data_IF_073960765369
#
_entry.id   IF_073960765369
#
_cell.length_a   1.000
_cell.length_b   1.000
_cell.length_c   1.000
_cell.angle_alpha   90.00
_cell.angle_beta   90.00
_cell.angle_gamma   90.00
#
_symmetry.space_group_name_H-M   'P 1'
#
loop_
_entity.id
_entity.type
_entity.pdbx_description
1 polymer ?
#
# COMPACT_ATOMS: atom_id res chain seq x y z
N UNK A 1 -32.72 -6.72 -11.04
CA UNK A 1 -31.77 -7.98 -11.10
C UNK A 1 -30.56 -7.73 -10.03
N UNK A 2 -30.46 -8.14 -8.88
CA UNK A 2 -29.04 -8.31 -8.83
C UNK A 2 -28.31 -8.94 -9.10
N UNK A 3 -27.22 -8.63 -9.72
CA UNK A 3 -26.07 -10.00 -10.34
C UNK A 3 -25.48 -10.66 -9.30
N UNK A 4 -25.52 -10.89 -7.93
CA UNK A 4 -24.73 -11.50 -7.20
C UNK A 4 -25.55 -12.60 -6.47
N UNK A 5 -26.88 -12.65 -6.62
CA UNK A 5 -27.41 -13.54 -5.92
C UNK A 5 -27.36 -14.63 -6.27
N UNK A 6 -26.43 -15.20 -7.18
CA UNK A 6 -26.16 -16.22 -7.87
C UNK A 6 -24.93 -17.35 -7.16
N UNK A 7 -24.24 -16.77 -6.07
CA UNK A 7 -22.78 -17.65 -5.90
C UNK A 7 -23.80 -18.79 -4.64
N UNK A 8 -25.09 -19.32 -4.53
CA UNK A 8 -25.06 -20.40 -3.73
C UNK A 8 -24.97 -22.19 -4.39
N UNK A 9 -23.81 -21.64 -4.28
CA UNK A 9 -23.13 -23.27 -4.67
C UNK A 9 -22.89 -23.78 -3.67
N UNK A 10 -24.09 -25.37 -3.47
CA UNK A 10 -24.14 -26.17 -2.68
C UNK A 10 -22.90 -26.88 -2.10
N UNK A 11 -21.65 -26.23 -2.07
CA UNK A 11 -20.96 -26.77 -1.35
C UNK A 11 -20.89 -27.73 0.02
N UNK A 12 -21.55 -28.45 -0.58
CA UNK A 12 -21.17 -29.42 0.84
C UNK A 12 -19.90 -29.87 0.79
N UNK A 13 -19.23 -28.82 2.09
CA UNK A 13 -17.78 -28.96 2.78
C UNK A 13 -18.81 -29.90 3.71
N UNK A 14 -17.64 -30.92 4.47
CA UNK A 14 -17.91 -31.35 5.30
C UNK A 14 -17.51 -30.70 6.69
N UNK A 15 -18.16 -30.41 7.43
CA UNK A 15 -18.45 -29.70 8.70
C UNK A 15 -17.00 -30.07 9.66
N UNK A 16 -16.31 -29.70 9.45
CA UNK A 16 -15.38 -30.39 10.74
C UNK A 16 -15.37 -29.19 11.20
N UNK A 17 -16.21 -28.97 12.82
CA UNK A 17 -15.77 -28.35 13.70
C UNK A 17 -14.53 -27.79 13.71
N UNK A 18 -13.89 -26.69 13.33
CA UNK A 18 -12.87 -25.95 13.50
C UNK A 18 -12.62 -25.65 14.72
N UNK A 19 -12.13 -26.40 15.26
CA UNK A 19 -11.98 -26.38 16.77
C UNK A 19 -11.00 -25.57 17.75
N UNK A 20 -10.04 -25.61 16.71
CA UNK A 20 -8.76 -25.02 16.62
C UNK A 20 -7.74 -24.20 15.49
N UNK A 21 -7.23 -23.64 15.89
CA UNK A 21 -6.16 -22.89 14.39
C UNK A 21 -5.34 -23.84 13.72
N UNK A 22 -5.58 -24.78 13.26
CA UNK A 22 -4.16 -25.54 12.47
C UNK A 22 -2.87 -24.44 11.91
N UNK A 23 -1.81 -24.60 13.11
CA UNK A 23 -0.51 -23.68 13.09
C UNK A 23 0.38 -24.26 12.53
N UNK A 24 0.09 -24.60 10.98
CA UNK A 24 1.31 -25.09 10.43
C UNK A 24 2.50 -23.88 9.78
N UNK A 25 2.12 -22.86 10.63
CA UNK A 25 3.49 -22.19 10.42
C UNK A 25 4.75 -23.14 11.30
N UNK A 26 5.06 -24.05 11.61
CA UNK A 26 6.02 -25.17 11.95
C UNK A 26 6.47 -26.22 11.13
N UNK A 27 7.33 -25.87 9.47
CA UNK A 27 7.33 -26.64 9.00
C UNK A 27 7.93 -27.78 9.58
N UNK A 28 7.69 -29.20 9.52
CA UNK A 28 8.14 -30.36 9.76
C UNK A 28 9.39 -30.18 9.00
N UNK A 29 10.81 -30.34 10.02
CA UNK A 29 11.95 -30.69 9.33
C UNK A 29 12.04 -31.80 8.50
N UNK A 30 11.50 -32.52 8.51
CA UNK A 30 10.85 -33.95 7.62
C UNK A 30 10.52 -33.50 6.07
N UNK A 31 9.99 -32.40 6.21
CA UNK A 31 9.24 -32.07 4.50
C UNK A 31 10.59 -31.45 3.35
N UNK A 32 11.70 -32.26 3.76
CA UNK A 32 12.91 -31.86 2.42
C UNK A 32 12.89 -32.73 1.40
N UNK A 33 13.06 -31.72 0.67
CA UNK A 33 13.24 -32.28 -1.05
C UNK A 33 14.21 -33.82 -0.67
N UNK A 34 14.26 -34.90 -1.43
CA UNK A 34 15.13 -35.93 -1.73
C UNK A 34 16.45 -35.52 -2.07
N UNK A 35 16.96 -34.23 -2.72
CA UNK A 35 17.66 -33.66 -3.34
C UNK A 35 18.15 -32.29 -2.75
N UNK A 36 17.59 -31.91 -1.52
CA UNK A 36 17.98 -30.68 -0.99
C UNK A 36 19.51 -30.64 -0.66
N UNK A 37 20.07 -31.60 -0.53
CA UNK A 37 21.40 -31.20 -0.33
C UNK A 37 22.42 -30.57 -1.43
N UNK A 38 21.94 -31.33 -2.40
CA UNK A 38 22.48 -31.45 -3.85
C UNK A 38 22.35 -30.14 -4.54
N UNK A 39 21.13 -29.65 -4.41
CA UNK A 39 20.58 -28.45 -4.58
C UNK A 39 21.44 -27.14 -3.66
N UNK A 40 21.47 -26.98 -2.62
CA UNK A 40 21.86 -26.75 -1.80
C UNK A 40 23.55 -26.29 -2.37
N UNK A 41 23.90 -27.22 -2.28
CA UNK A 41 25.58 -27.30 -2.51
C UNK A 41 25.90 -26.90 -4.11
N UNK A 42 24.94 -27.27 -4.86
CA UNK A 42 25.09 -25.94 -6.55
C UNK A 42 25.03 -24.70 -6.09
N UNK A 43 23.81 -24.32 -5.09
CA UNK A 43 23.57 -22.72 -4.85
C UNK A 43 24.93 -22.57 -4.60
N UNK A 44 25.53 -23.07 -3.52
CA UNK A 44 26.64 -22.21 -2.53
C UNK A 44 28.19 -22.05 -3.50
N UNK A 45 28.10 -23.54 -4.31
CA UNK A 45 29.21 -23.45 -5.80
C UNK A 45 28.74 -22.01 -6.63
N UNK A 46 27.82 -22.04 -6.68
CA UNK A 46 27.46 -20.94 -7.73
C UNK A 46 27.67 -19.72 -6.99
N UNK A 47 27.65 -19.39 -6.11
CA UNK A 47 27.86 -17.94 -4.95
C UNK A 47 29.08 -17.89 -4.58
N UNK A 48 30.13 -19.04 -4.52
CA UNK A 48 31.03 -18.75 -4.59
C UNK A 48 32.26 -18.49 -5.61
N UNK A 49 31.63 -19.11 -6.60
CA UNK A 49 32.20 -18.23 -8.19
C UNK A 49 31.82 -16.74 -8.56
N UNK A 50 30.54 -16.48 -7.93
CA UNK A 50 29.80 -15.09 -8.18
C UNK A 50 30.84 -14.43 -6.73
N UNK A 51 30.73 -14.38 -5.72
CA UNK A 51 31.70 -13.82 -4.76
C UNK A 51 33.11 -13.59 -5.15
N UNK A 52 33.69 -14.64 -6.00
CA UNK A 52 34.83 -14.61 -6.24
C UNK A 52 35.24 -13.90 -7.44
N UNK A 53 34.69 -13.46 -8.34
CA UNK A 53 34.60 -12.53 -9.57
C UNK A 53 34.91 -11.00 -9.09
N UNK A 54 36.02 -10.65 -9.32
CA UNK A 54 36.21 -9.26 -8.53
C UNK A 54 35.09 -8.48 -9.79
N UNK A 55 34.88 -8.74 -10.93
CA UNK A 55 34.27 -7.70 -11.40
C UNK A 55 32.57 -7.17 -11.13
N UNK A 56 32.31 -8.73 -10.66
CA UNK A 56 31.06 -8.36 -10.54
C UNK A 56 30.57 -8.14 -9.18
N UNK A 57 31.52 -8.00 -7.84
CA UNK A 57 32.03 -7.83 -6.58
C UNK A 57 31.98 -6.38 -6.64
N UNK A 58 32.81 -5.07 -7.55
CA UNK A 58 32.71 -4.34 -8.10
C UNK A 58 31.21 -3.53 -8.47
N UNK A 59 30.65 -4.06 -9.66
CA UNK A 59 29.39 -3.96 -10.12
C UNK A 59 28.34 -3.56 -8.72
N UNK A 60 28.63 -5.05 -7.88
CA UNK A 60 27.35 -4.60 -6.85
C UNK A 60 27.75 -3.71 -6.19
N UNK A 61 29.08 -3.47 -5.36
CA UNK A 61 29.50 -2.61 -4.72
C UNK A 61 29.08 -0.78 -5.20
N UNK A 62 29.40 -0.54 -6.24
CA UNK A 62 28.79 0.61 -7.03
C UNK A 62 27.07 1.02 -7.26
N UNK A 63 26.79 -0.50 -7.66
CA UNK A 63 24.95 -0.43 -7.41
C UNK A 63 24.75 0.06 -5.87
N UNK A 64 25.06 -0.45 -5.45
CA UNK A 64 24.83 -0.29 -3.63
C UNK A 64 25.29 1.17 -3.57
N UNK A 65 26.18 1.60 -3.60
CA UNK A 65 26.64 2.89 -3.26
C UNK A 65 25.67 3.85 -4.18
N UNK A 66 25.46 3.91 -5.57
CA UNK A 66 24.65 4.80 -6.55
C UNK A 66 23.05 4.80 -5.21
N UNK A 67 22.38 3.27 -5.01
CA UNK A 67 20.66 3.16 -4.51
C UNK A 67 21.49 3.94 -2.96
N UNK A 68 22.60 4.13 -2.82
CA UNK A 68 22.43 5.09 -1.27
C UNK A 68 22.57 6.30 -1.73
N UNK A 69 23.45 6.58 -2.56
CA UNK A 69 22.87 8.08 -3.30
C UNK A 69 21.76 8.37 -3.27
N UNK A 70 20.98 7.71 -4.05
CA UNK A 70 19.87 8.04 -4.56
C UNK A 70 18.49 7.81 -3.36
N UNK A 71 19.24 7.00 -2.24
CA UNK A 71 18.07 7.47 -1.23
C UNK A 71 18.03 8.70 -0.67
N UNK A 72 19.72 8.97 -0.44
CA UNK A 72 20.09 10.22 0.35
C UNK A 72 19.47 11.44 -0.55
N UNK A 73 19.90 11.39 -1.54
CA UNK A 73 19.50 12.73 -2.66
C UNK A 73 17.89 12.51 -2.91
N UNK A 74 17.18 11.60 -3.31
CA UNK A 74 15.62 11.19 -3.07
C UNK A 74 14.56 12.00 -1.98
N UNK A 75 15.22 11.98 -0.58
CA UNK A 75 14.72 12.31 0.48
C UNK A 75 14.64 13.63 0.80
N UNK A 76 15.95 14.41 0.17
CA UNK A 76 15.79 16.04 -0.41
C UNK A 76 15.01 16.12 -1.37
N UNK A 77 14.47 15.53 -1.86
CA UNK A 77 13.46 15.69 -3.34
C UNK A 77 12.01 15.34 -2.95
N UNK A 78 11.69 14.85 -1.41
CA UNK A 78 10.45 14.49 -1.10
C UNK A 78 9.93 16.11 -1.20
N UNK A 79 10.50 16.64 0.02
CA UNK A 79 10.03 17.70 0.18
C UNK A 79 10.37 18.91 -1.08
N UNK A 80 10.74 18.62 -2.05
CA UNK A 80 10.37 19.81 -3.33
C UNK A 80 9.52 19.06 -4.59
N UNK A 81 9.35 17.77 -5.08
CA UNK A 81 8.20 17.59 -5.19
C UNK A 81 6.83 17.43 -4.12
N UNK A 82 6.72 18.07 -3.18
CA UNK A 82 5.94 18.55 -2.67
C UNK A 82 4.54 18.50 -2.76
N UNK A 83 3.97 17.24 -3.21
CA UNK A 83 2.29 17.61 -3.36
C UNK A 83 2.09 18.58 -4.22
N UNK A 84 2.10 18.40 -5.60
CA UNK A 84 1.32 19.11 -6.88
C UNK A 84 -0.24 19.15 -6.51
N UNK A 85 -0.80 19.68 -5.38
CA UNK A 85 -2.02 19.79 -4.79
C UNK A 85 -3.17 20.65 -5.51
N UNK A 86 -2.85 20.73 -7.23
CA UNK A 86 -3.39 21.68 -7.71
C UNK A 86 -3.37 20.85 -9.08
N UNK A 87 -2.77 19.43 -9.08
CA UNK A 87 -2.98 18.25 -10.31
C UNK A 87 -4.24 17.87 -10.47
N UNK A 88 -4.99 17.93 -11.55
CA UNK A 88 -6.32 16.83 -11.84
C UNK A 88 -6.05 15.85 -11.53
N UNK A 89 -7.41 15.11 -10.45
CA UNK A 89 -7.66 13.75 -10.47
C UNK A 89 -8.28 13.42 -11.64
N UNK A 90 -7.75 11.96 -11.93
CA UNK A 90 -8.82 10.89 -12.82
C UNK A 90 -10.26 11.13 -12.33
N UNK A 91 -11.07 11.41 -13.47
CA UNK A 91 -12.26 11.33 -13.36
C UNK A 91 -13.24 10.53 -13.76
N UNK A 92 -13.40 9.62 -12.99
CA UNK A 92 -14.02 8.54 -13.91
C UNK A 92 -16.17 8.90 -13.70
N UNK A 93 -16.11 8.68 -15.15
CA UNK A 93 -17.82 9.22 -14.85
C UNK A 93 -18.95 7.71 -14.09
N UNK A 94 -18.49 7.05 -14.14
CA UNK A 94 -18.89 5.67 -12.92
C UNK A 94 -19.25 6.62 -11.48
N UNK A 95 -17.88 6.77 -11.03
CA UNK A 95 -18.23 7.64 -10.13
C UNK A 95 -18.94 8.59 -9.74
N UNK A 96 -18.99 9.73 -11.17
CA UNK A 96 -20.06 10.76 -11.22
C UNK A 96 -21.88 10.39 -10.66
N UNK A 97 -22.00 8.99 -11.15
CA UNK A 97 -23.47 8.39 -10.96
C UNK A 97 -24.03 7.94 -9.60
N UNK A 98 -22.70 7.16 -9.23
CA UNK A 98 -22.79 6.15 -7.69
C UNK A 98 -22.13 7.16 -6.25
N UNK A 99 -21.32 8.22 -6.51
CA UNK A 99 -21.10 8.82 -5.78
C UNK A 99 -20.35 10.32 -5.94
N UNK A 100 -21.48 11.42 -6.78
CA UNK A 100 -20.55 12.40 -6.92
C UNK A 100 -20.27 13.30 -5.79
N UNK A 101 -20.60 13.43 -4.69
CA UNK A 101 -20.07 14.21 -3.45
C UNK A 101 -18.03 13.25 -2.96
N UNK A 102 -18.13 12.39 -3.74
CA UNK A 102 -16.54 12.21 -3.69
C UNK A 102 -15.39 12.34 -4.41
N UNK A 103 -16.08 13.02 -5.24
CA UNK A 103 -15.38 13.43 -6.57
C UNK A 103 -14.51 14.92 -5.56
N UNK A 104 -12.72 14.58 -5.99
CA UNK A 104 -12.14 15.71 -5.71
C UNK A 104 -11.63 15.98 -7.38
N UNK A 105 -10.97 17.27 -7.81
CA UNK A 105 -10.99 17.79 -8.75
C UNK A 105 -9.76 17.64 -9.36
N UNK A 106 -8.69 18.05 -7.48
CA UNK A 106 -7.59 18.28 -7.48
C UNK A 106 -6.92 17.07 -6.76
N UNK A 107 -5.64 16.98 -6.21
CA UNK A 107 -5.16 15.97 -5.32
C UNK A 107 -4.83 16.84 -4.10
N UNK A 108 -5.43 18.30 -3.79
CA UNK A 108 -5.54 18.76 -2.86
C UNK A 108 -6.49 18.88 -2.17
N UNK A 109 -7.72 18.67 -3.16
CA UNK A 109 -9.29 18.23 -2.73
C UNK A 109 -9.86 16.73 -1.81
N UNK A 110 -9.08 15.98 -2.71
CA UNK A 110 -8.94 14.51 -1.80
C UNK A 110 -8.16 14.30 -0.71
N UNK A 111 -7.44 15.25 0.01
CA UNK A 111 -6.70 15.33 1.32
C UNK A 111 -7.84 16.28 2.09
N UNK A 112 -8.70 16.96 1.84
CA UNK A 112 -9.56 17.80 2.36
C UNK A 112 -10.61 16.75 2.87
N UNK A 113 -11.23 16.14 1.73
CA UNK A 113 -12.12 14.90 1.91
C UNK A 113 -12.04 13.62 2.94
N UNK A 114 -11.12 13.39 2.58
CA UNK A 114 -10.19 12.41 3.61
C UNK A 114 -10.31 12.92 5.26
N UNK A 115 -9.56 14.73 5.00
CA UNK A 115 -9.89 14.60 6.65
C UNK A 115 -10.78 14.99 7.44
N UNK A 116 -12.29 15.30 6.66
CA UNK A 116 -13.43 15.58 6.76
C UNK A 116 -14.42 13.71 7.21
N UNK A 117 -13.91 12.99 6.47
CA UNK A 117 -14.24 11.21 6.68
C UNK A 117 -14.50 10.57 7.74
N UNK A 118 -13.27 11.40 8.65
CA UNK A 118 -12.46 11.04 10.04
C UNK A 118 -13.48 11.20 10.84
N UNK A 119 -14.37 10.68 11.75
CA UNK A 119 -15.28 10.69 12.56
C UNK A 119 -14.20 11.76 13.48
N UNK A 120 -14.33 12.82 13.93
CA UNK A 120 -13.88 13.94 14.70
C UNK A 120 -14.89 13.25 16.17
N UNK A 121 -14.37 12.51 17.45
CA UNK A 121 -15.24 13.06 18.46
C UNK A 121 -15.02 14.14 19.13
N UNK A 122 -14.87 15.34 18.54
CA UNK A 122 -14.98 16.72 19.14
C UNK A 122 -16.32 17.59 19.01
N UNK A 123 -16.84 16.92 19.61
CA UNK A 123 -18.27 17.98 20.11
C UNK A 123 -17.45 19.50 20.42
N UNK A 124 -16.99 20.26 20.29
CA UNK A 124 -16.16 21.41 20.59
C UNK A 124 -16.46 22.61 19.16
N UNK A 125 -17.32 22.73 18.88
CA UNK A 125 -17.50 23.74 17.82
C UNK A 125 -17.73 25.15 19.00
N UNK A 126 -17.00 26.33 18.68
CA UNK A 126 -17.46 27.63 19.09
C UNK A 126 -18.06 27.96 18.04
N UNK A 127 -19.78 28.30 18.44
CA UNK A 127 -20.30 28.73 17.61
C UNK A 127 -20.10 30.13 16.56
N UNK A 128 -20.10 30.08 15.56
CA UNK A 128 -19.68 31.54 14.55
C UNK A 128 -20.60 32.62 15.01
N UNK A 129 -20.48 33.62 16.08
CA UNK A 129 -20.85 34.43 16.21
C UNK A 129 -21.24 35.90 15.15
N UNK A 130 -21.92 35.88 14.17
CA UNK A 130 -23.03 36.42 13.04
C UNK A 130 -23.06 37.83 13.61
N UNK A 131 -21.66 38.88 14.02
CA UNK A 131 -22.04 40.22 13.83
C UNK A 131 -22.63 41.02 12.71
N UNK A 132 -23.79 40.96 11.88
CA UNK A 132 -24.15 41.74 11.25
C UNK A 132 -24.44 43.10 11.86
N UNK A 133 -23.33 44.12 11.53
CA UNK A 133 -23.43 45.24 11.50
C UNK A 133 -23.38 45.89 10.57
N UNK A 134 -24.42 46.30 9.76
CA UNK A 134 -24.96 46.92 8.57
C UNK A 134 -24.38 48.57 8.23
N UNK A 135 -23.83 49.61 7.95
CA UNK A 135 -23.50 51.04 7.33
C UNK A 135 -24.83 51.20 6.90
N UNK A 136 -25.68 52.77 7.44
CA UNK A 136 -25.79 53.93 6.68
C UNK A 136 -25.24 55.04 7.07
N UNK A 137 -25.17 55.81 6.34
CA UNK A 137 -24.70 57.49 5.92
C UNK A 137 -24.47 58.37 7.27
#
# INVERSE_FOLDING_TARGET
MDPWSTCQANVTLPEIPITKFEDNFTPNISDKLPDHEEYLAILEAKLKKLKSDPSVVAQLAAKREACMRDLLTSAAYVEEELIELEEPVSNSQLLRTIAPQKQALTQGEVVSLVKYDQLKDDDSDPEVNDSSENPPT
#
